data_IF_100886206971
#
_entry.id   IF_100886206971
#
_cell.length_a   1.000
_cell.length_b   1.000
_cell.length_c   1.000
_cell.angle_alpha   90.00
_cell.angle_beta   90.00
_cell.angle_gamma   90.00
#
_symmetry.space_group_name_H-M   'P 1'
#
loop_
_entity.id
_entity.type
_entity.pdbx_description
1 polymer ?
#
# COMPACT_ATOMS: atom_id res chain seq x y z
N UNK A 1 1.00 -21.45 2.15
CA UNK A 1 0.94 -19.84 2.79
C UNK A 1 2.67 -20.04 3.05
N UNK A 2 2.57 -20.30 4.36
CA UNK A 2 4.40 -20.37 4.92
C UNK A 2 5.55 -20.20 3.70
N UNK A 3 5.46 -21.36 2.97
CA UNK A 3 6.04 -22.44 1.53
C UNK A 3 6.49 -21.06 0.56
N UNK A 4 5.39 -20.42 0.21
CA UNK A 4 5.19 -19.33 -0.97
C UNK A 4 6.00 -17.76 -0.21
N UNK A 5 5.51 -17.59 1.19
CA UNK A 5 6.45 -16.59 1.73
C UNK A 5 8.04 -16.69 1.90
N UNK A 6 8.63 -17.85 2.09
CA UNK A 6 10.10 -18.49 2.57
C UNK A 6 10.38 -18.75 1.03
N UNK A 7 9.79 -18.99 -0.22
CA UNK A 7 10.09 -19.17 -1.71
C UNK A 7 10.68 -18.42 -2.38
N UNK A 8 10.25 -17.04 -1.58
CA UNK A 8 9.91 -15.45 -2.34
C UNK A 8 8.81 -15.15 -3.21
N UNK A 9 7.56 -15.86 -3.27
CA UNK A 9 6.90 -15.47 -4.29
C UNK A 9 5.74 -14.72 -3.81
N UNK A 10 5.64 -14.80 -2.96
CA UNK A 10 4.41 -14.34 -2.22
C UNK A 10 4.89 -13.17 -0.58
N UNK A 11 4.62 -11.89 -0.22
CA UNK A 11 4.60 -10.97 0.83
C UNK A 11 3.42 -11.27 1.21
N UNK A 12 3.82 -11.62 2.97
CA UNK A 12 2.27 -10.93 3.71
C UNK A 12 2.69 -9.37 4.10
N UNK A 13 1.26 -8.67 4.42
CA UNK A 13 1.43 -7.56 4.68
C UNK A 13 0.53 -7.52 6.19
N UNK A 14 0.99 -7.85 7.21
CA UNK A 14 -0.02 -7.91 8.36
C UNK A 14 -0.63 -6.56 8.90
N UNK A 15 -1.69 -6.75 9.45
CA UNK A 15 -2.38 -5.68 9.97
C UNK A 15 -1.46 -5.12 11.12
N UNK A 16 -1.29 -4.02 11.58
CA UNK A 16 -0.67 -3.38 12.75
C UNK A 16 -1.80 -2.28 13.60
N UNK A 17 -1.63 -2.59 14.54
CA UNK A 17 -2.24 -0.95 15.41
C UNK A 17 -1.40 0.18 15.28
N UNK A 18 -0.06 0.40 14.76
CA UNK A 18 0.42 1.45 14.61
C UNK A 18 0.48 2.30 15.43
N UNK A 19 0.49 2.37 16.84
CA UNK A 19 0.45 3.45 17.61
C UNK A 19 1.82 3.69 18.30
N UNK A 20 2.95 2.92 17.84
CA UNK A 20 4.12 3.38 17.80
C UNK A 20 5.03 2.63 17.16
N UNK A 21 6.56 2.38 17.32
CA UNK A 21 7.67 1.83 16.54
C UNK A 21 8.24 0.90 17.52
N UNK A 22 8.53 -0.10 17.25
CA UNK A 22 8.74 -0.57 15.85
C UNK A 22 7.45 -1.29 15.47
N UNK A 23 6.97 -0.89 14.22
CA UNK A 23 5.46 -1.07 13.53
C UNK A 23 5.17 -2.75 13.90
N UNK A 24 6.46 -3.71 13.71
CA UNK A 24 6.12 -5.08 14.09
C UNK A 24 5.24 -5.72 15.14
N UNK A 25 5.68 -4.75 16.30
CA UNK A 25 5.85 -5.27 17.61
C UNK A 25 4.18 -5.21 18.10
N UNK A 26 3.40 -4.49 17.33
CA UNK A 26 1.98 -4.22 17.19
C UNK A 26 0.95 -4.93 16.62
N UNK A 27 1.58 -5.96 15.42
CA UNK A 27 0.90 -6.47 14.62
C UNK A 27 0.25 -7.81 15.21
N UNK A 28 -0.95 -8.33 14.27
CA UNK A 28 -1.93 -9.13 14.49
C UNK A 28 -1.43 -10.33 13.54
N UNK A 29 -0.81 -11.41 13.54
CA UNK A 29 -0.51 -12.49 13.11
C UNK A 29 -1.63 -13.36 12.06
N UNK A 30 -2.89 -12.90 12.66
CA UNK A 30 -3.64 -13.92 12.28
C UNK A 30 -4.69 -12.64 10.97
N UNK A 31 -4.31 -11.70 10.62
CA UNK A 31 -4.88 -10.22 9.70
C UNK A 31 -3.73 -10.30 9.21
N UNK A 32 -3.66 -10.48 7.56
CA UNK A 32 -2.96 -10.03 6.31
C UNK A 32 -3.44 -9.98 5.45
N UNK A 33 -2.72 -9.35 4.22
CA UNK A 33 -3.01 -9.13 3.01
C UNK A 33 -1.54 -10.34 2.42
N UNK A 34 -2.16 -10.47 0.54
CA UNK A 34 -0.86 -11.39 0.11
C UNK A 34 -0.27 -10.60 -0.70
N UNK A 35 0.32 -10.45 -1.45
CA UNK A 35 1.08 -9.69 -2.25
C UNK A 35 1.67 -10.67 -3.16
N UNK A 36 1.78 -10.82 -4.48
CA UNK A 36 2.32 -11.84 -5.91
C UNK A 36 3.79 -11.12 -6.27
N UNK A 37 4.63 -12.16 -5.65
CA UNK A 37 6.12 -11.18 -6.46
C UNK A 37 6.08 -10.40 -7.46
N UNK A 38 5.69 -10.63 -8.41
CA UNK A 38 5.15 -10.33 -9.72
C UNK A 38 3.71 -10.17 -10.12
N UNK A 39 3.60 -8.72 -11.01
CA UNK A 39 2.54 -8.35 -11.80
C UNK A 39 1.91 -8.85 -12.77
N UNK A 40 2.36 -9.60 -13.78
CA UNK A 40 2.35 -10.84 -15.05
C UNK A 40 1.66 -11.47 -14.64
N UNK A 41 2.49 -12.57 -13.28
CA UNK A 41 1.77 -13.58 -12.70
C UNK A 41 0.30 -13.04 -12.07
N UNK A 42 0.39 -12.13 -11.25
CA UNK A 42 -0.75 -11.84 -10.62
C UNK A 42 -1.63 -11.46 -11.59
N UNK A 43 -1.20 -11.15 -13.08
CA UNK A 43 -2.40 -10.37 -14.47
C UNK A 43 -3.26 -11.89 -14.53
N UNK A 44 -2.45 -12.74 -15.01
CA UNK A 44 -2.66 -14.14 -15.16
C UNK A 44 -3.45 -15.06 -14.33
N UNK A 45 -3.09 -14.81 -13.04
CA UNK A 45 -3.66 -15.29 -12.44
C UNK A 45 -4.85 -14.69 -11.81
N UNK A 46 -5.18 -13.44 -12.55
CA UNK A 46 -6.52 -12.88 -12.11
C UNK A 46 -7.77 -13.41 -13.44
N UNK A 47 -6.90 -13.96 -14.36
CA UNK A 47 -7.83 -14.47 -15.63
C UNK A 47 -8.12 -13.22 -16.68
N UNK A 48 -7.02 -12.33 -16.35
CA UNK A 48 -6.59 -11.43 -17.41
C UNK A 48 -6.29 -11.69 -19.31
N UNK A 49 -7.74 -11.85 -19.69
CA UNK A 49 -7.46 -12.06 -20.96
C UNK A 49 -6.43 -11.35 -21.88
N UNK A 50 -5.05 -11.01 -22.58
CA UNK A 50 -4.27 -9.96 -23.00
C UNK A 50 -4.75 -9.53 -24.14
N UNK A 51 -5.49 -10.63 -25.15
CA UNK A 51 -5.98 -10.29 -26.15
C UNK A 51 -7.34 -9.17 -25.85
N UNK A 52 -7.97 -9.37 -25.26
CA UNK A 52 -9.61 -8.30 -24.67
C UNK A 52 -8.42 -7.32 -24.45
N UNK A 53 -7.41 -6.92 -23.70
CA UNK A 53 -6.95 -6.09 -23.15
C UNK A 53 -5.67 -5.20 -24.13
N UNK A 54 -5.49 -5.84 -24.98
CA UNK A 54 -4.95 -5.24 -25.97
C UNK A 54 -5.89 -4.16 -26.98
N UNK A 55 -7.14 -4.81 -27.17
CA UNK A 55 -8.27 -4.73 -27.88
C UNK A 55 -9.06 -3.18 -27.33
N UNK A 56 -9.13 -3.48 -25.85
CA UNK A 56 -9.61 -2.72 -25.20
C UNK A 56 -9.76 -1.16 -24.84
N UNK A 57 -10.09 -0.44 -24.85
CA UNK A 57 -9.85 1.13 -24.17
C UNK A 57 -9.30 0.71 -22.40
N UNK A 58 -7.97 0.78 -22.43
CA UNK A 58 -7.81 1.54 -21.06
C UNK A 58 -8.35 1.17 -19.68
N UNK A 59 -9.86 1.98 -20.33
CA UNK A 59 -10.88 2.10 -18.40
C UNK A 59 -11.18 0.71 -18.53
N UNK A 60 -11.38 0.06 -19.23
CA UNK A 60 -12.11 -1.37 -18.45
C UNK A 60 -11.51 -2.40 -17.98
N UNK A 61 -10.19 -1.99 -17.20
CA UNK A 61 -9.74 -2.90 -16.23
C UNK A 61 -10.41 -2.54 -14.98
N UNK A 62 -11.24 -3.33 -14.79
CA UNK A 62 -12.26 -3.57 -13.28
C UNK A 62 -11.22 -3.51 -12.42
N UNK A 63 -9.99 -4.18 -12.54
CA UNK A 63 -9.33 -5.13 -11.60
C UNK A 63 -7.77 -3.70 -11.58
N UNK A 64 -8.22 -2.06 -11.75
CA UNK A 64 -7.06 -1.20 -11.96
C UNK A 64 -6.28 -1.07 -10.27
N UNK A 65 -7.23 -1.20 -9.33
CA UNK A 65 -7.18 -0.84 -8.27
C UNK A 65 -6.15 -1.60 -7.09
N UNK A 66 -6.33 -3.12 -7.19
CA UNK A 66 -5.95 -3.81 -6.92
C UNK A 66 -4.78 -3.87 -7.45
N UNK A 67 -4.34 -3.81 -8.92
CA UNK A 67 -3.43 -3.14 -9.45
C UNK A 67 -2.18 -2.28 -9.26
N UNK A 68 -2.87 -1.22 -8.69
CA UNK A 68 -2.25 0.10 -8.25
C UNK A 68 -1.41 -0.68 -6.84
N UNK A 69 -2.22 -0.84 -6.52
CA UNK A 69 -1.78 -1.55 -4.90
C UNK A 69 -0.67 -2.56 -4.74
N UNK A 70 -0.83 -3.63 -5.60
CA UNK A 70 0.28 -4.53 -6.02
C UNK A 70 1.54 -3.96 -6.38
N UNK A 71 1.49 -3.08 -7.18
CA UNK A 71 2.83 -2.13 -7.76
C UNK A 71 3.25 -1.39 -6.88
N UNK A 72 1.99 -0.50 -6.00
CA UNK A 72 3.12 -0.34 -4.45
C UNK A 72 3.32 -0.73 -3.79
N UNK A 73 2.84 -1.72 -3.32
CA UNK A 73 3.30 -2.76 -2.26
C UNK A 73 4.71 -3.10 -2.66
N UNK A 74 4.44 -3.67 -4.00
CA UNK A 74 5.86 -4.33 -4.53
C UNK A 74 7.13 -3.33 -4.49
N UNK A 75 6.85 -1.43 -5.09
CA UNK A 75 7.83 -0.95 -5.19
C UNK A 75 8.28 -0.51 -3.94
N UNK A 76 7.25 -0.65 -2.71
CA UNK A 76 7.84 -0.19 -1.31
C UNK A 76 8.44 -1.66 -0.43
N UNK A 77 8.24 -2.42 -0.86
CA UNK A 77 9.45 -4.19 -0.49
C UNK A 77 10.43 -3.48 -0.99
N UNK A 78 10.37 -3.31 -2.58
CA UNK A 78 11.99 -3.15 -3.12
C UNK A 78 12.90 -2.30 -2.19
N UNK A 79 12.03 -1.32 -2.24
CA UNK A 79 12.99 0.14 -1.44
C UNK A 79 13.06 0.09 0.16
N UNK A 80 12.83 -1.28 0.56
CA UNK A 80 13.36 -1.70 2.08
C UNK A 80 14.56 -1.34 1.89
N UNK A 81 14.95 -2.25 3.74
CA UNK A 81 16.60 -2.57 3.74
C UNK A 81 16.93 -3.24 2.59
N UNK A 82 18.30 -3.76 2.41
CA UNK A 82 18.62 -5.07 1.60
C UNK A 82 19.37 -6.00 2.52
N UNK A 83 19.51 -5.75 3.73
CA UNK A 83 19.97 -6.45 4.66
C UNK A 83 19.14 -7.14 6.01
N UNK A 84 17.46 -6.82 5.33
CA UNK A 84 16.57 -7.60 6.37
C UNK A 84 15.27 -8.01 5.51
N UNK A 85 15.04 -8.65 6.24
CA UNK A 85 13.38 -9.11 5.24
C UNK A 85 12.52 -7.69 5.11
N UNK A 86 11.93 -7.32 4.02
CA UNK A 86 10.97 -6.21 3.64
C UNK A 86 9.67 -6.58 4.64
N UNK A 87 9.81 -5.22 5.72
CA UNK A 87 8.50 -5.11 6.42
C UNK A 87 7.30 -4.33 6.04
N UNK A 88 5.89 -4.50 5.66
CA UNK A 88 5.08 -3.81 5.23
C UNK A 88 3.98 -4.03 5.95
N UNK A 89 3.34 -3.32 6.60
CA UNK A 89 1.97 -3.44 7.24
C UNK A 89 1.08 -2.54 6.58
N UNK A 90 -0.61 -2.90 6.57
CA UNK A 90 -1.81 -2.00 6.55
C UNK A 90 -2.12 -2.14 7.82
N UNK A 91 -3.17 -0.73 8.07
CA UNK A 91 -4.16 -0.65 9.37
C UNK A 91 -5.47 -0.61 8.65
N UNK A 92 -6.43 -1.57 9.41
CA UNK A 92 -7.84 -1.67 9.33
C UNK A 92 -8.17 -1.26 11.21
N UNK A 93 -9.35 -0.04 10.57
CA UNK A 93 -10.09 0.25 11.77
C UNK A 93 -10.66 -0.82 12.52
N UNK A 94 -10.94 -1.63 13.87
CA UNK A 94 -11.39 -2.08 14.75
C UNK A 94 -12.96 -1.65 15.63
N UNK A 95 -13.01 -0.50 14.83
CA UNK A 95 -14.76 0.07 15.31
C UNK A 95 -15.68 -0.91 15.18
N UNK A 96 -16.86 -0.96 15.35
CA UNK A 96 -18.13 -1.83 15.46
C UNK A 96 -18.86 -0.95 14.28
N UNK A 97 -18.52 0.66 14.37
CA UNK A 97 -19.53 1.44 13.54
C UNK A 97 -18.58 1.84 12.41
N UNK A 98 -17.76 1.71 12.06
CA UNK A 98 -16.80 2.61 10.87
C UNK A 98 -15.70 1.42 10.57
N UNK A 99 -15.90 1.14 8.69
CA UNK A 99 -15.03 0.10 8.48
C UNK A 99 -13.87 1.31 7.77
N UNK A 100 -12.79 1.09 7.98
CA UNK A 100 -11.77 2.14 7.78
C UNK A 100 -10.51 1.46 7.12
N UNK A 101 -9.97 1.34 6.21
CA UNK A 101 -8.74 0.76 5.88
C UNK A 101 -7.71 2.20 5.39
N UNK A 102 -6.23 1.39 5.46
CA UNK A 102 -5.40 2.53 4.51
C UNK A 102 -3.66 1.31 4.31
N UNK A 103 -4.19 1.30 2.90
CA UNK A 103 -3.25 0.33 1.92
C UNK A 103 -2.21 -0.33 2.80
N UNK A 104 -0.94 0.76 3.10
CA UNK A 104 0.15 0.88 3.62
C UNK A 104 0.29 1.33 4.78
N UNK A 105 1.08 0.72 5.60
CA UNK A 105 1.57 1.80 6.51
C UNK A 105 3.50 0.70 6.48
N UNK A 106 4.11 2.18 6.80
CA UNK A 106 5.66 2.15 6.77
C UNK A 106 6.39 2.63 8.11
N UNK A 107 7.49 2.54 8.43
CA UNK A 107 8.28 3.10 8.92
C UNK A 107 8.73 4.42 7.63
N UNK A 108 9.45 5.51 8.47
CA UNK A 108 10.18 6.17 7.49
C UNK A 108 11.37 7.17 8.45
N UNK A 109 11.85 7.57 8.25
CA UNK A 109 12.86 8.69 8.84
C UNK A 109 12.60 8.59 10.38
N UNK A 110 11.18 9.74 10.56
CA UNK A 110 11.03 10.47 11.51
C UNK A 110 9.54 9.61 12.69
N UNK A 111 8.74 8.74 12.04
CA UNK A 111 7.90 7.82 12.33
C UNK A 111 6.75 7.26 11.52
N UNK A 112 5.84 6.98 11.91
CA UNK A 112 5.00 6.21 11.17
C UNK A 112 4.59 6.69 9.54
N UNK A 113 4.70 6.58 8.58
CA UNK A 113 4.17 6.88 7.47
C UNK A 113 2.97 6.27 7.02
N UNK A 114 1.58 6.65 6.80
CA UNK A 114 0.20 5.62 6.46
C UNK A 114 0.25 6.36 4.99
N UNK A 115 0.06 5.34 3.79
CA UNK A 115 0.18 5.50 2.73
C UNK A 115 -1.31 4.70 1.70
N UNK A 116 -1.96 5.60 1.25
CA UNK A 116 -3.54 5.22 0.46
C UNK A 116 -2.52 5.42 -0.91
N UNK A 117 -3.69 4.26 -1.89
CA UNK A 117 -3.37 3.80 -3.00
C UNK A 117 -4.48 4.39 -4.05
N UNK A 118 -4.53 5.07 -5.20
CA UNK A 118 -5.56 5.42 -5.91
C UNK A 118 -5.03 4.98 -7.59
N UNK A 119 -5.94 4.27 -8.31
CA UNK A 119 -5.75 4.14 -9.21
C UNK A 119 -5.78 5.24 -10.32
N UNK A 120 -6.38 6.64 -10.12
CA UNK A 120 -6.88 7.50 -10.50
C UNK A 120 -6.46 8.03 -10.21
N UNK A 121 -7.20 9.48 -10.47
CA UNK A 121 -6.61 11.17 -10.11
C UNK A 121 -7.66 11.11 -9.09
N UNK A 122 -8.93 10.71 -9.36
CA UNK A 122 -10.15 10.73 -8.23
C UNK A 122 -10.27 9.57 -7.38
N UNK A 123 -10.80 10.08 -5.74
CA UNK A 123 -11.00 9.46 -5.28
C UNK A 123 -10.82 9.72 -3.28
N UNK A 124 -12.09 9.32 -2.42
CA UNK A 124 -11.98 9.60 -0.83
C UNK A 124 -11.29 9.33 -0.54
N UNK A 125 -10.19 10.14 0.27
CA UNK A 125 -8.80 9.42 1.35
C UNK A 125 -9.49 9.51 3.00
N UNK A 126 -10.90 9.41 3.22
CA UNK A 126 -11.93 9.23 4.38
C UNK A 126 -10.62 8.03 5.16
N UNK A 127 -10.46 6.76 4.44
CA UNK A 127 -9.21 6.03 5.75
C UNK A 127 -8.22 6.59 6.03
N UNK A 128 -7.82 7.32 5.24
CA UNK A 128 -6.35 7.95 5.71
C UNK A 128 -6.61 9.10 6.31
N UNK A 129 -7.70 9.90 6.42
CA UNK A 129 -8.12 10.82 7.29
C UNK A 129 -8.07 10.11 8.92
N UNK A 130 -8.92 9.67 8.75
CA UNK A 130 -9.47 8.96 9.94
C UNK A 130 -8.43 8.29 10.79
N UNK A 131 -7.09 7.59 9.97
CA UNK A 131 -6.20 7.12 10.85
C UNK A 131 -5.40 8.00 11.00
N UNK A 132 -4.66 9.82 10.32
CA UNK A 132 -3.91 10.29 10.98
C UNK A 132 -4.73 11.21 12.11
N UNK A 133 -6.32 11.36 12.15
CA UNK A 133 -6.55 11.51 13.61
C UNK A 133 -6.48 10.58 14.54
N UNK A 134 -6.68 9.65 13.92
CA UNK A 134 -6.89 8.78 15.31
C UNK A 134 -5.30 8.66 15.77
N UNK A 135 -4.13 8.67 14.90
CA UNK A 135 -2.55 8.84 15.08
C UNK A 135 -2.39 9.64 15.60
N UNK A 136 -2.58 11.41 15.74
CA UNK A 136 -2.38 12.56 15.45
C UNK A 136 -1.32 12.59 14.99
N UNK A 137 -1.56 11.87 14.19
CA UNK A 137 -0.11 12.16 12.79
C UNK A 137 -0.08 13.58 11.57
N UNK A 138 0.51 14.15 11.60
CA UNK A 138 1.02 15.55 10.43
C UNK A 138 0.89 15.65 9.60
N UNK A 139 1.08 14.30 8.58
CA UNK A 139 0.72 13.58 7.05
C UNK A 139 0.79 12.25 7.10
N UNK A 140 0.05 11.98 5.61
CA UNK A 140 0.27 11.11 4.53
C UNK A 140 0.51 10.84 3.71
N UNK A 141 0.83 10.24 2.71
CA UNK A 141 0.93 10.16 1.45
C UNK A 141 -0.20 9.19 0.93
N UNK A 142 -0.52 10.17 -0.58
CA UNK A 142 -1.54 9.41 -1.64
C UNK A 142 -0.74 9.14 -2.58
N UNK A 143 -0.92 7.94 -2.61
CA UNK A 143 -0.22 7.24 -4.27
C UNK A 143 -1.26 7.41 -5.37
N UNK A 144 -0.83 7.90 -6.42
CA UNK A 144 -1.99 8.01 -7.37
C UNK A 144 -0.66 8.10 -8.94
N UNK A 145 -1.79 8.49 -9.90
CA UNK A 145 -1.64 8.73 -11.42
C UNK A 145 -1.31 9.86 -11.65
N UNK A 146 -1.30 11.06 -10.34
CA UNK A 146 -1.03 12.37 -10.57
C UNK A 146 0.74 12.74 -10.05
N UNK A 147 0.84 13.96 -10.74
CA UNK A 147 1.98 14.84 -10.04
C UNK A 147 1.94 14.88 -9.03
N UNK A 148 2.96 15.61 -8.52
CA UNK A 148 3.71 15.74 -6.99
C UNK A 148 2.80 16.50 -6.41
N UNK A 149 2.03 16.59 -5.26
CA UNK A 149 1.81 17.67 -4.88
C UNK A 149 1.08 17.88 -3.73
N UNK A 150 0.76 19.11 -3.23
CA UNK A 150 0.14 18.67 -1.36
C UNK A 150 -0.94 19.54 -1.19
N UNK A 151 -2.03 18.62 -0.49
CA UNK A 151 -2.97 19.67 -0.19
C UNK A 151 -3.21 18.78 1.16
N UNK A 152 -2.62 20.13 1.77
CA UNK A 152 -2.68 20.15 3.76
C UNK A 152 -2.20 18.99 4.30
N UNK A 153 -2.59 18.09 4.93
CA UNK A 153 -1.92 16.50 5.53
C UNK A 153 -1.63 15.98 4.47
N UNK A 154 -1.97 15.91 3.07
CA UNK A 154 -1.93 14.94 2.14
C UNK A 154 -0.81 15.12 1.45
N UNK A 155 0.45 14.39 1.15
CA UNK A 155 1.56 14.81 0.20
C UNK A 155 1.07 13.87 -0.98
N UNK A 156 0.82 14.08 -2.06
CA UNK A 156 0.28 13.20 -3.41
C UNK A 156 1.68 13.07 -3.93
N UNK A 157 2.05 11.32 -4.26
CA UNK A 157 3.12 10.94 -4.92
C UNK A 157 2.79 10.49 -6.26
N UNK A 158 3.40 10.70 -7.28
CA UNK A 158 3.10 9.92 -8.51
C UNK A 158 3.32 8.11 -8.06
N UNK A 159 2.56 6.93 -8.55
CA UNK A 159 3.15 5.85 -8.64
C UNK A 159 4.37 5.59 -8.57
N UNK A 160 4.84 5.34 -10.13
CA UNK A 160 5.97 5.35 -10.61
C UNK A 160 7.40 6.04 -9.93
N UNK A 161 6.68 6.54 -8.25
CA UNK A 161 7.99 6.97 -7.10
C UNK A 161 7.41 6.18 -5.66
N UNK A 162 6.75 5.48 -5.53
CA UNK A 162 6.72 4.91 -4.79
C UNK A 162 7.43 4.16 -3.88
N UNK A 163 8.66 4.05 -4.70
CA UNK A 163 10.12 3.59 -4.11
C UNK A 163 10.88 4.47 -3.15
N UNK A 164 10.50 5.65 -3.57
CA UNK A 164 11.36 7.13 -2.64
C UNK A 164 10.34 7.47 -1.63
N UNK A 165 9.43 6.84 -0.99
CA UNK A 165 8.35 7.23 -0.52
C UNK A 165 8.93 7.14 1.25
N UNK A 166 10.18 6.05 1.99
CA UNK A 166 10.58 6.06 2.64
C UNK A 166 11.16 7.67 3.15
N UNK A 167 12.32 7.68 2.04
CA UNK A 167 13.13 8.49 1.67
C UNK A 167 12.39 10.28 1.96
N UNK A 168 11.13 10.42 1.23
CA UNK A 168 10.85 11.45 1.14
C UNK A 168 10.00 12.51 2.58
N UNK A 169 9.26 11.56 3.56
CA UNK A 169 9.18 12.30 4.68
C UNK A 169 10.15 12.26 5.86
N UNK A 170 10.53 13.69 6.10
CA UNK A 170 11.51 13.59 7.44
C UNK A 170 11.48 12.41 8.45
#
# INVERSE_FOLDING_TARGET
>A
MNLLVNAGLAYKVYHTSARGLPLGAQIDIKKFKVLILDSGIYQRISGLNLSEFIASDSQMLINRVHFAELLAGLELIKSSSPNAHPELYYWHREAKSSNAEVDFIVQGKSGIVPIEVKAGTKGQMQSLFIFLDERNLAAGIRLSAENFARYDKIVTVPLYAASRIRTMLP
#
